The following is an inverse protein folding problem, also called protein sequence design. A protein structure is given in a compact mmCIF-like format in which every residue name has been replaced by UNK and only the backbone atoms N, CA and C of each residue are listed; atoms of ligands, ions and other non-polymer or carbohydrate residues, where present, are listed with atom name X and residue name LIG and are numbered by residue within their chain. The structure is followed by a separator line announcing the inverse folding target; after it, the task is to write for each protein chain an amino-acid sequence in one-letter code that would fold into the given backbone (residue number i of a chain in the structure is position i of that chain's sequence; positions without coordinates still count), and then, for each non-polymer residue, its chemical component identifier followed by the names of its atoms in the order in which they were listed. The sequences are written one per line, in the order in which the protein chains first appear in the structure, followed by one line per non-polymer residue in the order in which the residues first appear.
data_IF_619499922899
#
_entry.id   IF_619499922899
#
_cell.length_a   1.000
_cell.length_b   1.000
_cell.length_c   1.000
_cell.angle_alpha   90.00
_cell.angle_beta   90.00
_cell.angle_gamma   90.00
#
_symmetry.space_group_name_H-M   'P 1'
#
loop_
_entity.id
_entity.type
_entity.pdbx_description
1 polymer ?
#
# COMPACT_ATOMS: atom_id res chain seq x y z
N UNK A 1 14.98 -1.62 20.56
CA UNK A 1 13.24 -1.76 20.66
C UNK A 1 13.14 -0.32 20.42
N UNK A 2 11.88 0.09 19.42
CA UNK A 2 11.47 1.02 19.98
C UNK A 2 11.04 1.68 21.01
N UNK A 3 11.00 3.11 21.64
CA UNK A 3 10.76 3.16 23.02
C UNK A 3 8.61 2.97 22.66
N UNK A 4 8.39 2.98 24.36
CA UNK A 4 6.69 2.99 24.30
C UNK A 4 6.11 3.98 23.76
N UNK A 5 6.11 5.45 23.90
CA UNK A 5 5.99 6.44 23.40
C UNK A 5 6.00 6.56 21.76
N UNK A 6 7.09 5.97 20.93
CA UNK A 6 6.98 5.47 19.24
C UNK A 6 5.92 4.77 19.26
N UNK A 7 5.92 3.58 19.67
CA UNK A 7 4.85 2.52 19.40
C UNK A 7 3.29 3.23 19.45
N UNK A 8 3.05 4.07 20.88
CA UNK A 8 2.08 4.97 20.72
C UNK A 8 1.34 5.77 19.87
N UNK A 9 2.23 6.18 19.63
CA UNK A 9 1.95 7.75 18.41
C UNK A 9 1.81 7.00 16.93
N UNK A 10 2.68 5.77 16.37
CA UNK A 10 2.02 4.84 15.61
C UNK A 10 0.90 3.85 15.40
N UNK A 11 0.58 3.70 16.73
CA UNK A 11 -0.77 2.87 16.85
C UNK A 11 -1.64 3.85 16.58
N UNK A 12 -1.39 5.36 17.02
CA UNK A 12 -2.86 6.11 16.84
C UNK A 12 -2.80 6.72 15.18
N UNK A 13 -1.69 7.21 14.90
CA UNK A 13 -1.56 7.16 13.48
C UNK A 13 -1.87 6.66 12.72
N UNK A 14 -1.57 5.05 12.76
CA UNK A 14 -2.14 4.03 11.89
C UNK A 14 -3.77 3.54 12.08
N UNK A 15 -4.28 3.86 13.17
CA UNK A 15 -5.18 3.38 13.16
C UNK A 15 -6.16 4.68 12.79
N UNK A 16 -6.00 5.98 12.31
CA UNK A 16 -6.34 7.00 11.91
C UNK A 16 -6.03 6.92 10.62
N UNK A 17 -5.36 6.11 9.98
CA UNK A 17 -4.79 5.84 8.67
C UNK A 17 -6.05 4.38 8.02
N UNK A 18 -6.27 3.56 9.06
CA UNK A 18 -6.93 2.29 9.24
C UNK A 18 -8.68 2.80 8.62
N UNK A 19 -8.99 3.86 9.53
CA UNK A 19 -10.67 4.01 9.51
C UNK A 19 -10.89 4.77 8.14
N UNK A 20 -9.77 5.00 7.34
CA UNK A 20 -10.07 5.94 6.36
C UNK A 20 -10.12 4.97 5.02
N UNK A 21 -11.13 4.85 4.48
CA UNK A 21 -11.09 3.56 3.13
C UNK A 21 -10.21 4.60 2.52
N UNK A 22 -9.30 3.39 1.60
CA UNK A 22 -8.50 4.08 0.89
C UNK A 22 -9.43 3.50 -0.53
N UNK A 23 -7.90 3.81 -1.59
CA UNK A 23 -8.69 3.20 -2.98
C UNK A 23 -9.21 1.99 -3.34
N UNK A 24 -8.21 1.04 -2.79
CA UNK A 24 -8.50 -0.32 -2.68
C UNK A 24 -9.99 -0.96 -2.51
N UNK A 25 -9.73 -0.53 -0.94
CA UNK A 25 -11.63 -0.58 -0.22
C UNK A 25 -12.12 0.26 -1.22
N UNK A 26 -12.78 0.66 -1.50
CA UNK A 26 -13.23 1.61 -2.43
C UNK A 26 -13.63 0.89 -4.06
N UNK A 27 -12.97 0.73 -4.19
CA UNK A 27 -12.95 -0.46 -5.56
C UNK A 27 -13.29 -1.61 -5.36
N UNK A 28 -13.04 -2.51 -4.01
CA UNK A 28 -14.06 -3.69 -3.78
C UNK A 28 -15.15 -3.08 -3.47
N UNK A 29 -15.75 -2.58 -2.87
CA UNK A 29 -17.31 -1.86 -2.64
C UNK A 29 -17.55 -1.58 -3.77
N UNK A 30 -17.29 -0.37 -4.65
CA UNK A 30 -17.95 -0.66 -6.14
C UNK A 30 -18.31 -1.85 -7.00
N UNK A 31 -17.28 -2.64 -6.90
CA UNK A 31 -17.13 -3.47 -7.48
C UNK A 31 -18.41 -4.86 -6.83
N UNK A 32 -18.33 -5.32 -5.62
CA UNK A 32 -18.98 -5.80 -5.07
C UNK A 32 -20.46 -5.39 -5.39
N UNK A 33 -21.08 -3.79 -4.89
CA UNK A 33 -22.34 -3.33 -5.26
C UNK A 33 -22.73 -3.73 -6.74
N UNK A 34 -21.86 -3.22 -7.57
CA UNK A 34 -22.23 -2.86 -8.54
C UNK A 34 -22.39 -4.30 -9.48
N UNK A 35 -21.37 -5.55 -9.40
CA UNK A 35 -21.38 -6.96 -10.43
C UNK A 35 -21.91 -7.74 -9.04
N UNK A 36 -21.77 -7.50 -8.02
CA UNK A 36 -22.07 -8.98 -6.97
C UNK A 36 -20.73 -9.40 -6.71
N UNK A 37 -21.19 -10.36 -5.36
CA UNK A 37 -20.63 -10.73 -4.63
C UNK A 37 -19.32 -11.87 -5.31
N UNK A 38 -19.46 -12.27 -6.41
CA UNK A 38 -18.09 -12.94 -7.34
C UNK A 38 -17.21 -12.03 -7.89
N UNK A 39 -17.76 -10.75 -8.47
CA UNK A 39 -16.48 -9.55 -8.78
C UNK A 39 -16.04 -8.98 -7.71
N UNK A 40 -16.72 -9.22 -6.31
CA UNK A 40 -16.01 -8.91 -4.75
C UNK A 40 -14.73 -9.64 -4.56
N UNK A 41 -14.86 -10.84 -4.35
CA UNK A 41 -14.18 -11.76 -4.10
C UNK A 41 -12.58 -11.64 -5.22
N UNK A 42 -13.21 -11.46 -6.49
CA UNK A 42 -12.34 -11.39 -7.58
C UNK A 42 -10.89 -10.49 -7.29
N UNK A 43 -11.82 -9.23 -6.57
CA UNK A 43 -11.28 -7.84 -6.56
C UNK A 43 -10.47 -8.02 -5.43
N UNK A 44 -10.97 -8.73 -4.10
CA UNK A 44 -10.26 -9.12 -2.82
C UNK A 44 -8.67 -9.59 -3.24
N UNK A 45 -9.11 -10.73 -4.30
CA UNK A 45 -7.92 -11.61 -4.44
C UNK A 45 -6.69 -10.59 -5.20
N UNK A 46 -7.39 -9.84 -6.49
CA UNK A 46 -6.65 -9.39 -6.98
C UNK A 46 -5.64 -8.38 -6.52
N UNK A 47 -6.28 -8.07 -4.93
CA UNK A 47 -5.66 -6.72 -4.47
C UNK A 47 -4.83 -7.29 -3.85
N UNK A 48 -4.96 -8.76 -3.33
CA UNK A 48 -4.34 -9.11 -1.98
C UNK A 48 -3.13 -9.46 -3.03
N UNK A 49 -3.16 -10.23 -3.92
CA UNK A 49 -1.97 -10.94 -4.99
C UNK A 49 -0.85 -9.85 -5.33
N UNK A 50 -1.43 -8.73 -5.69
CA UNK A 50 -0.52 -7.41 -5.83
C UNK A 50 0.14 -6.77 -4.04
N UNK A 51 -0.41 -6.55 -3.32
CA UNK A 51 0.06 -6.88 -2.29
C UNK A 51 1.25 -7.41 -1.34
N UNK A 52 0.92 -8.59 -1.90
CA UNK A 52 1.75 -9.69 -1.80
C UNK A 52 3.50 -9.63 -2.45
N UNK A 53 2.56 -9.49 -3.83
CA UNK A 53 4.18 -8.94 -4.77
C UNK A 53 4.90 -8.01 -4.79
N UNK A 54 4.33 -7.23 -4.00
CA UNK A 54 4.86 -6.16 -4.01
C UNK A 54 5.64 -6.33 -2.59
N UNK A 55 5.50 -6.91 -1.61
CA UNK A 55 5.90 -6.84 0.11
C UNK A 55 7.18 -8.03 -0.51
N UNK A 56 7.18 -8.75 -1.32
CA UNK A 56 7.77 -9.82 -1.64
C UNK A 56 9.25 -9.27 -2.36
N UNK A 57 8.96 -7.93 -3.16
CA UNK A 57 9.42 -7.72 -4.14
C UNK A 57 10.51 -6.54 -3.11
N UNK A 58 9.55 -6.09 -2.42
CA UNK A 58 10.28 -4.61 -1.16
C UNK A 58 11.16 -6.26 -0.15
N UNK A 59 11.10 -7.03 0.64
CA UNK A 59 11.52 -7.77 0.99
C UNK A 59 12.88 -8.45 0.43
N UNK A 60 12.82 -9.20 -1.04
CA UNK A 60 14.11 -9.48 -1.93
C UNK A 60 15.00 -8.58 -1.99
N UNK A 61 14.90 -6.83 -1.75
CA UNK A 61 15.66 -6.00 -1.68
C UNK A 61 15.32 -4.69 -3.13
N UNK A 62 14.06 -4.92 -3.47
CA UNK A 62 14.32 -3.45 -4.07
C UNK A 62 13.85 -2.50 -2.81
N UNK A 63 13.92 -2.38 -2.11
CA UNK A 63 13.69 -1.73 -0.83
C UNK A 63 15.28 -1.00 -0.78
N UNK A 64 16.31 -2.70 -0.69
CA UNK A 64 17.42 -1.77 -0.91
C UNK A 64 18.61 -1.27 -1.75
N UNK A 65 17.77 -1.55 -3.28
CA UNK A 65 18.51 -0.78 -3.77
C UNK A 65 17.94 0.72 -4.24
N UNK A 66 16.47 1.26 -3.65
CA UNK A 66 16.60 2.25 -3.44
C UNK A 66 17.22 2.99 -2.38
N UNK A 67 17.63 2.77 -1.49
CA UNK A 67 18.46 2.89 -0.35
C UNK A 67 20.28 3.12 -0.68
N UNK A 68 20.63 2.27 -1.61
CA UNK A 68 22.23 2.36 -2.29
C UNK A 68 22.23 3.91 -3.78
N UNK A 69 21.10 3.89 -4.27
CA UNK A 69 21.29 4.77 -5.24
C UNK A 69 20.52 5.57 -5.66
N UNK A 70 20.59 6.89 -5.48
CA UNK A 70 20.08 8.51 -5.34
C UNK A 70 19.26 8.90 -6.45
N UNK A 71 19.66 7.92 -7.49
CA UNK A 71 19.32 8.17 -9.18
C UNK A 71 17.88 7.50 -9.01
N UNK A 72 17.80 6.29 -8.64
CA UNK A 72 16.95 4.98 -8.54
C UNK A 72 16.17 5.59 -7.89
N UNK A 73 16.37 6.41 -6.26
CA UNK A 73 15.37 7.21 -5.68
C UNK A 73 14.77 8.01 -5.50
N UNK A 74 15.23 9.01 -6.47
CA UNK A 74 15.06 10.18 -7.70
C UNK A 74 13.91 10.02 -8.48
N UNK A 75 14.07 8.77 -9.38
CA UNK A 75 13.49 8.30 -10.65
C UNK A 75 11.97 7.92 -9.90
N UNK A 76 12.36 7.22 -8.77
CA UNK A 76 10.79 7.06 -8.14
C UNK A 76 10.28 7.80 -7.58
N UNK A 77 10.96 8.85 -7.13
CA UNK A 77 9.90 9.70 -5.64
C UNK A 77 9.27 10.81 -7.81
N UNK A 78 9.83 11.12 -8.27
CA UNK A 78 9.12 12.19 -9.26
C UNK A 78 8.30 11.37 -10.21
N UNK A 79 8.37 9.98 -10.15
CA UNK A 79 7.39 9.13 -10.90
C UNK A 79 5.93 9.40 -9.82
N UNK A 80 6.48 8.97 -8.55
CA UNK A 80 5.12 8.82 -7.47
C UNK A 80 5.07 10.24 -7.41
N UNK A 81 5.16 11.40 -7.60
CA UNK A 81 4.73 12.61 -7.34
C UNK A 81 4.04 12.93 -8.93
N UNK A 82 4.29 12.47 -9.99
CA UNK A 82 3.60 12.81 -11.21
C UNK A 82 2.08 11.99 -11.14
N UNK A 83 2.64 10.61 -10.23
CA UNK A 83 1.05 9.85 -10.10
C UNK A 83 0.08 10.26 -9.55
N UNK A 84 0.04 11.39 -8.77
CA UNK A 84 -0.83 12.15 -7.67
C UNK A 84 -1.12 13.24 -8.22
N UNK A 85 -0.73 13.70 -9.11
CA UNK A 85 -1.13 14.73 -10.04
C UNK A 85 -2.44 15.03 -10.84
#
# INVERSE_FOLDING_TARGET
MPALTTMALFLLAALGLLLIPGPSVLYIITRSVAQGKRAGLASVLGVELASLTHAAAAALGLSALLLTSALAFSVVKYLGAAYLI
#
